data_IF_593261657932
#
_entry.id   IF_593261657932
#
_cell.length_a   1.000
_cell.length_b   1.000
_cell.length_c   1.000
_cell.angle_alpha   90.00
_cell.angle_beta   90.00
_cell.angle_gamma   90.00
#
_symmetry.space_group_name_H-M   'P 1'
#
loop_
_entity.id
_entity.type
_entity.pdbx_description
1 polymer ?
#
# COMPACT_ATOMS: atom_id res chain seq x y z
N UNK A 1 -11.88 2.18 48.25
CA UNK A 1 -11.48 3.44 46.86
C UNK A 1 -12.50 3.45 46.04
N UNK A 2 -13.04 4.79 45.80
CA UNK A 2 -14.54 5.17 45.01
C UNK A 2 -14.00 4.94 43.73
N UNK A 3 -14.50 3.47 43.20
CA UNK A 3 -14.99 3.23 41.65
C UNK A 3 -15.48 4.61 41.26
N UNK A 4 -15.04 5.89 40.93
CA UNK A 4 -15.62 6.75 39.48
C UNK A 4 -16.24 6.50 38.83
N UNK A 5 -17.56 6.23 38.49
CA UNK A 5 -18.01 5.88 37.34
C UNK A 5 -18.15 6.87 36.34
N UNK A 6 -16.88 6.65 35.59
CA UNK A 6 -16.81 7.94 34.49
C UNK A 6 -18.18 7.69 33.77
N UNK A 7 -18.45 9.07 33.62
CA UNK A 7 -19.91 9.08 32.78
C UNK A 7 -19.21 9.08 31.31
N UNK A 8 -19.92 8.67 30.32
CA UNK A 8 -19.45 8.41 29.11
C UNK A 8 -18.73 9.67 28.24
N UNK A 9 -17.91 9.95 27.78
CA UNK A 9 -17.40 10.91 26.26
C UNK A 9 -17.73 11.07 25.65
N UNK A 10 -18.50 11.94 25.02
CA UNK A 10 -19.03 12.00 23.77
C UNK A 10 -18.51 12.78 22.85
N UNK A 11 -18.10 12.78 21.50
CA UNK A 11 -17.24 13.43 20.48
C UNK A 11 -17.99 14.53 20.60
N UNK A 12 -19.21 15.18 20.68
CA UNK A 12 -19.60 16.15 20.19
C UNK A 12 -20.76 16.45 21.37
N UNK A 13 -21.16 15.95 22.20
CA UNK A 13 -22.69 15.87 22.86
C UNK A 13 -23.56 14.62 22.97
N UNK A 14 -24.81 14.59 24.07
CA UNK A 14 -25.11 13.60 23.97
C UNK A 14 -26.13 13.34 22.78
N UNK A 15 -25.89 11.81 22.21
CA UNK A 15 -26.01 11.55 21.55
C UNK A 15 -25.02 11.22 19.92
N UNK A 16 -24.04 11.85 20.18
CA UNK A 16 -23.22 11.30 19.31
C UNK A 16 -21.96 10.64 19.70
N UNK A 17 -20.78 9.75 18.90
CA UNK A 17 -19.82 8.57 18.96
C UNK A 17 -19.52 8.79 20.84
N UNK A 18 -19.57 7.45 21.62
CA UNK A 18 -18.70 7.35 22.22
C UNK A 18 -17.45 7.29 22.02
N UNK A 19 -16.44 8.49 22.73
CA UNK A 19 -15.14 9.03 22.90
C UNK A 19 -14.38 7.84 23.97
N UNK A 20 -13.46 7.29 23.49
CA UNK A 20 -12.55 6.72 24.22
C UNK A 20 -11.07 7.54 24.46
N UNK A 21 -10.93 7.92 25.53
CA UNK A 21 -9.93 8.72 25.63
C UNK A 21 -8.80 8.01 26.60
N UNK A 22 -7.61 7.81 25.37
CA UNK A 22 -5.77 7.67 25.89
C UNK A 22 -5.43 8.20 26.79
N UNK A 23 -4.79 7.19 28.15
CA UNK A 23 -3.48 8.38 29.16
C UNK A 23 -2.84 9.10 27.76
N UNK A 24 -2.61 10.11 28.57
CA UNK A 24 -1.74 11.11 27.71
C UNK A 24 -0.22 10.70 27.29
N UNK A 25 0.56 9.89 27.82
CA UNK A 25 1.71 8.65 27.64
C UNK A 25 1.09 8.16 26.58
N UNK A 26 0.32 7.80 26.32
CA UNK A 26 -0.12 6.77 25.34
C UNK A 26 -0.54 7.38 23.91
N UNK A 27 -1.42 8.55 24.31
CA UNK A 27 -1.82 9.79 23.15
C UNK A 27 0.09 10.32 22.52
N UNK A 28 0.77 10.87 23.26
CA UNK A 28 2.10 10.87 23.08
C UNK A 28 2.88 9.69 22.16
N UNK A 29 2.78 9.17 22.53
CA UNK A 29 3.64 7.82 21.79
C UNK A 29 2.80 7.07 20.70
N UNK A 30 1.64 7.17 20.82
CA UNK A 30 0.94 6.92 19.12
C UNK A 30 1.09 8.41 18.43
N UNK A 31 1.17 9.60 18.84
CA UNK A 31 1.01 10.39 17.72
C UNK A 31 2.50 10.51 16.87
N UNK A 32 3.57 10.01 18.14
CA UNK A 32 5.27 9.82 17.55
C UNK A 32 5.51 8.82 16.39
N UNK A 33 4.89 7.54 16.88
CA UNK A 33 4.97 6.61 16.36
C UNK A 33 4.09 6.37 14.50
N UNK A 34 3.05 6.78 14.71
CA UNK A 34 2.20 6.81 13.72
C UNK A 34 2.01 7.88 12.84
N UNK A 35 2.77 9.08 13.46
CA UNK A 35 3.05 10.32 12.80
C UNK A 35 4.59 10.19 12.19
N UNK A 36 5.33 9.71 12.93
CA UNK A 36 6.53 8.99 12.15
C UNK A 36 6.33 8.18 10.69
N UNK A 37 5.40 7.26 11.26
CA UNK A 37 5.27 6.41 9.47
C UNK A 37 4.36 7.04 8.66
N UNK A 38 4.06 8.09 8.60
CA UNK A 38 3.41 9.47 8.04
C UNK A 38 4.50 10.03 6.90
N UNK A 39 5.32 10.81 7.86
CA UNK A 39 6.25 11.70 7.59
C UNK A 39 7.07 10.66 6.75
N UNK A 40 7.44 9.72 7.18
CA UNK A 40 8.44 8.72 6.41
C UNK A 40 7.95 8.04 4.76
N UNK A 41 6.71 7.48 4.91
CA UNK A 41 5.48 7.57 3.75
C UNK A 41 5.81 8.65 2.96
N UNK A 42 5.17 9.78 3.22
CA UNK A 42 5.35 11.03 2.23
C UNK A 42 6.92 11.52 1.67
N UNK A 43 7.71 11.31 2.43
CA UNK A 43 9.12 11.98 1.92
C UNK A 43 9.64 11.13 1.61
N UNK A 44 9.77 9.44 1.46
CA UNK A 44 9.78 8.25 0.99
C UNK A 44 10.00 8.07 -0.43
N UNK A 45 8.03 8.54 -0.60
CA UNK A 45 7.75 7.97 -1.44
C UNK A 45 7.75 9.81 -2.76
N UNK A 46 7.86 10.38 -2.33
CA UNK A 46 8.28 11.96 -2.59
C UNK A 46 9.71 11.86 -3.35
N UNK A 47 10.59 10.79 -2.75
CA UNK A 47 11.51 10.92 -3.37
C UNK A 47 12.01 9.75 -4.36
N UNK A 48 10.76 9.29 -4.44
CA UNK A 48 11.18 8.05 -5.64
C UNK A 48 10.44 8.35 -7.00
N UNK A 49 9.36 9.45 -6.98
CA UNK A 49 8.59 10.42 -8.10
C UNK A 49 9.39 11.19 -8.51
N UNK A 50 10.22 12.30 -7.53
CA UNK A 50 10.91 13.27 -7.70
C UNK A 50 12.09 12.29 -8.69
N UNK A 51 12.64 11.75 -8.23
CA UNK A 51 13.95 10.67 -8.69
C UNK A 51 13.66 10.35 -10.32
N UNK A 52 12.44 9.43 -10.57
CA UNK A 52 12.01 9.14 -11.72
C UNK A 52 11.38 9.82 -12.81
N UNK A 53 11.05 11.30 -12.22
CA UNK A 53 10.43 12.32 -12.86
C UNK A 53 11.65 13.48 -13.62
N UNK A 54 12.62 13.16 -12.38
CA UNK A 54 13.44 13.94 -13.25
C UNK A 54 14.72 13.71 -14.25
N UNK A 55 15.19 12.51 -13.84
CA UNK A 55 16.46 11.81 -14.48
C UNK A 55 15.75 10.55 -15.57
N UNK A 56 15.94 11.07 -17.12
CA UNK A 56 15.25 10.81 -17.97
C UNK A 56 15.91 8.92 -18.15
N UNK A 57 17.05 8.97 -17.62
CA UNK A 57 17.54 7.60 -17.76
C UNK A 57 16.75 5.81 -16.91
N UNK A 58 15.72 6.43 -15.97
CA UNK A 58 14.49 6.14 -14.86
C UNK A 58 13.56 5.89 -15.85
N UNK A 59 13.32 6.75 -17.37
CA UNK A 59 11.90 6.83 -17.85
C UNK A 59 11.91 5.11 -18.62
N UNK A 60 11.53 4.14 -17.79
CA UNK A 60 11.24 2.83 -18.07
C UNK A 60 10.17 2.17 -17.66
N UNK A 61 9.38 1.09 -18.43
CA UNK A 61 8.45 0.51 -18.11
C UNK A 61 8.22 0.44 -16.61
N UNK A 62 8.83 -0.76 -16.31
CA UNK A 62 9.15 -1.17 -14.59
C UNK A 62 9.29 0.17 -13.92
N UNK A 63 10.01 1.52 -13.88
CA UNK A 63 10.04 2.76 -13.37
C UNK A 63 8.72 3.21 -13.47
N UNK A 64 7.82 3.31 -14.48
CA UNK A 64 6.68 3.79 -14.68
C UNK A 64 5.69 3.20 -13.67
N UNK A 65 5.22 2.04 -13.76
CA UNK A 65 4.76 1.18 -12.25
C UNK A 65 5.06 1.52 -10.95
N UNK A 66 6.67 1.62 -10.67
CA UNK A 66 6.91 1.83 -9.28
C UNK A 66 6.44 3.60 -8.96
N UNK A 67 6.55 4.29 -10.06
CA UNK A 67 5.81 5.65 -9.79
C UNK A 67 4.61 5.20 -9.68
N UNK A 68 3.69 4.90 -10.16
CA UNK A 68 2.58 4.82 -9.98
C UNK A 68 1.68 4.63 -8.58
N UNK A 69 3.52 3.32 -8.30
CA UNK A 69 2.59 2.45 -6.72
C UNK A 69 3.38 3.92 -5.91
N UNK A 70 4.47 4.69 -5.76
CA UNK A 70 4.68 5.60 -5.47
C UNK A 70 3.77 6.93 -5.18
N UNK A 71 3.01 7.17 -5.92
CA UNK A 71 1.74 8.04 -6.27
C UNK A 71 0.81 7.64 -5.53
N UNK A 72 0.69 6.09 -5.29
CA UNK A 72 -0.44 5.71 -4.62
C UNK A 72 -0.15 6.02 -2.87
N UNK A 73 0.78 5.54 -2.63
CA UNK A 73 1.53 5.37 -1.27
C UNK A 73 1.83 7.03 -1.08
N UNK A 74 2.11 8.22 -1.50
CA UNK A 74 1.68 9.45 -1.17
C UNK A 74 0.19 9.81 -0.86
N UNK A 75 -0.76 9.56 -1.90
CA UNK A 75 -1.86 9.79 -1.86
C UNK A 75 -2.48 9.25 -0.52
N UNK A 76 -2.15 7.94 -0.50
CA UNK A 76 -2.35 6.81 0.85
C UNK A 76 -2.43 7.92 2.49
N UNK A 77 -0.57 8.14 2.53
CA UNK A 77 -0.26 9.11 3.41
C UNK A 77 -0.94 10.33 3.85
N UNK A 78 -1.61 10.98 2.67
CA UNK A 78 -2.01 12.48 3.06
C UNK A 78 -3.75 11.95 4.12
N UNK A 79 -4.97 11.40 2.51
CA UNK A 79 -5.91 11.04 2.64
C UNK A 79 -6.17 10.24 3.09
N UNK A 80 -5.30 9.17 3.78
CA UNK A 80 -5.57 7.85 4.84
C UNK A 80 -4.92 7.83 6.08
N UNK A 81 -3.72 7.96 5.77
CA UNK A 81 -2.95 7.52 6.77
C UNK A 81 -3.28 8.81 7.96
N UNK A 82 -2.63 10.13 7.44
CA UNK A 82 -2.96 10.72 8.55
C UNK A 82 -4.33 11.70 9.09
N UNK A 83 -5.74 11.59 8.20
CA UNK A 83 -7.20 11.66 9.26
C UNK A 83 -7.05 10.18 9.92
N UNK A 84 -6.64 9.03 9.12
CA UNK A 84 -7.18 8.25 10.46
C UNK A 84 -6.29 8.12 11.29
N UNK A 85 -4.60 8.68 12.01
CA UNK A 85 -3.93 8.88 12.46
C UNK A 85 -4.84 9.77 13.87
N UNK A 86 -5.35 10.55 13.54
CA UNK A 86 -6.06 11.79 14.25
C UNK A 86 -7.12 11.02 14.71
N UNK A 87 -8.22 10.09 13.91
CA UNK A 87 -9.26 9.26 14.26
C UNK A 87 -8.63 7.81 15.24
N UNK A 88 -7.53 7.76 15.02
CA UNK A 88 -7.52 6.59 16.02
C UNK A 88 -6.43 7.21 17.21
N UNK A 89 -6.22 7.77 17.64
CA UNK A 89 -5.31 8.69 18.61
C UNK A 89 -6.82 9.25 19.61
N UNK A 90 -7.81 10.34 18.77
CA UNK A 90 -8.56 10.67 19.59
C UNK A 90 -10.13 10.04 19.53
N UNK A 91 -10.18 8.97 18.78
CA UNK A 91 -11.55 8.47 18.39
C UNK A 91 -12.66 8.83 18.10
N UNK A 92 -12.74 10.26 17.37
CA UNK A 92 -13.58 11.18 17.21
C UNK A 92 -13.03 11.41 15.60
N UNK A 93 -14.13 11.51 14.73
CA UNK A 93 -13.99 12.34 13.63
C UNK A 93 -14.44 13.78 13.54
N UNK A 94 -13.26 14.85 13.22
CA UNK A 94 -13.47 15.85 13.37
C UNK A 94 -14.09 16.67 11.90
N UNK A 95 -13.79 15.81 11.03
CA UNK A 95 -13.27 16.44 9.19
C UNK A 95 -15.26 16.39 8.48
N UNK A 96 -16.01 16.13 9.29
CA UNK A 96 -17.71 16.41 8.39
C UNK A 96 -18.10 14.91 8.13
N UNK A 97 -19.25 14.90 7.93
CA UNK A 97 -19.82 12.89 6.80
C UNK A 97 -19.01 13.42 5.41
N UNK A 98 -19.00 14.19 4.64
CA UNK A 98 -18.85 13.80 3.58
C UNK A 98 -17.31 13.46 3.27
N UNK A 99 -16.19 14.36 3.49
CA UNK A 99 -14.66 14.07 4.47
C UNK A 99 -14.44 12.13 4.70
N UNK A 100 -15.70 12.03 5.26
CA UNK A 100 -15.25 10.72 6.07
C UNK A 100 -15.79 9.11 5.03
N UNK A 101 -16.56 10.05 3.81
CA UNK A 101 -17.14 9.46 2.69
C UNK A 101 -15.76 9.13 1.95
N UNK A 102 -15.22 10.20 1.71
CA UNK A 102 -13.95 10.38 0.68
C UNK A 102 -13.03 9.46 1.57
N UNK A 103 -12.95 9.65 2.67
CA UNK A 103 -11.68 8.87 3.36
C UNK A 103 -12.05 7.62 3.30
N UNK A 104 -12.97 7.13 3.47
CA UNK A 104 -13.40 5.39 3.62
C UNK A 104 -13.11 4.85 1.68
N UNK A 105 -13.74 5.70 0.88
CA UNK A 105 -13.20 5.22 -0.42
C UNK A 105 -12.20 5.30 -0.69
N UNK A 106 -11.21 6.25 -0.46
CA UNK A 106 -10.04 6.92 -0.78
C UNK A 106 -8.95 5.42 -0.11
N UNK A 107 -9.58 4.92 0.91
CA UNK A 107 -8.87 3.87 1.79
C UNK A 107 -8.65 2.54 0.74
N UNK A 108 -10.17 1.97 0.41
CA UNK A 108 -10.49 1.25 -0.53
C UNK A 108 -9.33 1.33 -1.97
N UNK A 109 -9.78 2.69 -2.88
CA UNK A 109 -8.91 2.91 -3.68
C UNK A 109 -7.46 2.70 -3.60
N UNK A 110 -6.90 3.25 -2.88
CA UNK A 110 -5.39 3.49 -2.19
C UNK A 110 -4.97 1.83 -2.11
N UNK A 111 -5.71 1.02 -1.40
CA UNK A 111 -5.48 -0.10 -0.72
C UNK A 111 -5.33 -1.15 -2.19
N UNK A 112 -6.66 -1.08 -2.64
CA UNK A 112 -6.96 -1.82 -4.30
C UNK A 112 -5.60 -1.08 -5.37
N UNK A 113 -5.29 -0.05 -5.54
CA UNK A 113 -4.32 1.07 -6.65
C UNK A 113 -2.94 0.14 -5.95
N UNK A 114 -2.58 -0.01 -4.80
CA UNK A 114 -1.01 -0.61 -4.23
C UNK A 114 -1.20 -2.15 -4.80
N UNK A 115 -2.89 -2.79 -4.65
CA UNK A 115 -2.29 -4.27 -4.58
C UNK A 115 -2.10 -4.51 -6.17
N UNK A 116 -2.98 -3.77 -6.73
CA UNK A 116 -3.18 -4.09 -8.60
C UNK A 116 -1.36 -3.77 -9.23
N UNK A 117 -1.22 -2.43 -8.52
CA UNK A 117 0.36 -1.66 -8.84
C UNK A 117 1.30 -3.25 -8.61
N UNK A 118 1.60 -3.67 -7.70
CA UNK A 118 2.89 -4.93 -7.47
C UNK A 118 2.10 -5.98 -8.00
N UNK A 119 0.80 -6.59 -8.35
CA UNK A 119 0.62 -7.16 -9.56
C UNK A 119 0.98 -7.04 -10.72
N UNK A 120 0.93 -6.15 -11.20
CA UNK A 120 1.67 -5.50 -13.15
C UNK A 120 3.32 -5.54 -12.50
N UNK A 121 3.76 -4.94 -11.73
CA UNK A 121 5.07 -5.04 -11.59
C UNK A 121 5.92 -6.50 -11.25
N UNK A 122 4.86 -7.71 -10.59
CA UNK A 122 5.12 -8.91 -10.65
C UNK A 122 5.13 -9.79 -12.34
N UNK A 123 4.30 -9.14 -12.63
CA UNK A 123 3.73 -9.57 -14.38
C UNK A 123 5.66 -8.83 -15.23
N UNK A 124 5.58 -7.91 -14.69
CA UNK A 124 6.75 -7.23 -15.65
C UNK A 124 8.04 -8.20 -15.19
N UNK A 125 8.04 -8.49 -13.89
CA UNK A 125 9.29 -8.80 -13.58
C UNK A 125 9.39 -10.78 -14.11
N UNK A 126 7.80 -11.24 -14.06
CA UNK A 126 7.96 -12.58 -14.92
C UNK A 126 8.60 -12.17 -16.14
N UNK A 127 7.90 -11.89 -17.18
CA UNK A 127 8.67 -11.27 -18.81
C UNK A 127 9.91 -11.17 -18.15
N UNK A 128 10.34 -10.74 -17.61
CA UNK A 128 12.34 -10.28 -17.44
C UNK A 128 12.76 -11.29 -17.23
N UNK A 129 12.43 -12.08 -16.43
CA UNK A 129 13.18 -13.34 -15.79
C UNK A 129 12.90 -14.61 -16.95
N UNK A 130 11.33 -14.97 -16.59
CA UNK A 130 11.01 -15.82 -17.12
C UNK A 130 10.64 -16.40 -19.06
N UNK A 131 10.90 -15.18 -19.62
CA UNK A 131 10.95 -14.71 -21.06
C UNK A 131 11.14 -13.41 -21.55
N UNK A 132 12.51 -13.45 -21.25
CA UNK A 132 13.74 -12.15 -22.08
C UNK A 132 13.56 -12.30 -23.23
N UNK A 133 13.41 -13.04 -24.13
CA UNK A 133 12.79 -12.72 -25.69
C UNK A 133 11.45 -12.04 -26.22
N UNK A 134 10.64 -12.48 -24.99
CA UNK A 134 9.62 -11.58 -25.42
C UNK A 134 9.47 -9.81 -24.47
N UNK A 135 10.30 -10.05 -23.61
CA UNK A 135 10.27 -8.70 -22.54
C UNK A 135 10.06 -7.76 -23.73
N UNK A 136 10.93 -7.38 -24.55
CA UNK A 136 11.01 -6.25 -25.22
C UNK A 136 9.74 -6.06 -25.78
N UNK A 137 8.91 -6.94 -26.35
CA UNK A 137 8.18 -6.84 -27.68
C UNK A 137 6.76 -6.94 -26.67
N UNK A 138 6.64 -7.44 -25.98
CA UNK A 138 5.62 -7.29 -24.81
C UNK A 138 4.95 -6.11 -22.94
N UNK A 139 6.18 -5.97 -22.88
CA UNK A 139 6.32 -4.57 -21.95
C UNK A 139 7.11 -3.51 -22.30
N UNK A 140 6.08 -2.95 -23.12
CA UNK A 140 6.27 -1.52 -23.56
C UNK A 140 6.33 -0.12 -22.61
N UNK A 141 6.34 0.92 -22.95
CA UNK A 141 6.03 1.79 -22.19
C UNK A 141 4.63 2.08 -22.52
N UNK A 142 4.02 2.04 -23.73
CA UNK A 142 1.89 1.80 -23.98
C UNK A 142 1.58 1.00 -23.11
N UNK A 143 2.23 -0.07 -22.85
CA UNK A 143 1.86 -1.62 -21.83
C UNK A 143 1.61 -1.14 -20.70
N UNK A 144 2.56 -0.30 -20.08
CA UNK A 144 2.73 0.00 -18.49
C UNK A 144 1.86 1.44 -18.38
N UNK A 145 2.11 2.34 -19.87
CA UNK A 145 0.77 3.04 -19.27
C UNK A 145 -0.96 2.73 -19.16
N UNK A 146 -0.99 1.32 -19.78
CA UNK A 146 -2.38 0.74 -19.63
C UNK A 146 -3.19 0.35 -18.56
N UNK A 147 -1.18 -0.49 -18.08
CA UNK A 147 -1.65 -1.01 -16.46
C UNK A 147 -1.97 -0.24 -15.82
N UNK A 148 -1.06 0.79 -15.62
CA UNK A 148 -1.43 2.03 -15.05
C UNK A 148 -3.32 2.60 -14.88
N UNK A 149 -3.36 2.61 -15.99
CA UNK A 149 -5.12 3.18 -16.56
C UNK A 149 -5.88 2.23 -15.70
N UNK A 150 -5.37 1.29 -15.97
CA UNK A 150 -6.12 -0.01 -15.41
C UNK A 150 -6.57 -0.53 -13.94
N UNK A 151 -5.03 -0.16 -13.47
CA UNK A 151 -5.16 0.34 -11.37
C UNK A 151 -6.04 1.12 -11.42
N UNK A 152 -5.80 2.61 -11.42
CA UNK A 152 -6.25 3.64 -11.16
C UNK A 152 -7.72 3.54 -11.57
N UNK A 153 -8.17 3.16 -13.03
CA UNK A 153 -9.84 2.92 -13.19
C UNK A 153 -10.91 2.05 -12.19
N UNK A 154 -9.90 1.02 -11.88
CA UNK A 154 -10.64 -0.11 -11.40
C UNK A 154 -10.54 0.02 -10.01
N UNK A 155 -9.62 0.94 -9.49
CA UNK A 155 -9.29 1.22 -8.40
C UNK A 155 -10.72 2.17 -7.78
N UNK A 156 -10.80 2.92 -8.53
CA UNK A 156 -11.91 3.97 -8.03
C UNK A 156 -12.88 3.69 -8.53
N UNK A 157 -13.38 2.55 -9.19
CA UNK A 157 -15.28 2.29 -9.37
C UNK A 157 -14.99 1.59 -8.59
N UNK A 158 -13.89 0.59 -7.84
CA UNK A 158 -14.26 -0.28 -6.52
C UNK A 158 -14.48 0.36 -4.95
N UNK A 159 -13.23 1.59 -5.03
CA UNK A 159 -13.83 2.31 -3.95
C UNK A 159 -14.50 3.42 -4.07
N UNK A 160 -14.84 4.28 -4.51
CA UNK A 160 -16.09 5.25 -4.81
C UNK A 160 -17.67 4.00 -4.81
N UNK A 161 -17.76 3.45 -5.82
CA UNK A 161 -18.72 2.55 -5.94
C UNK A 161 -19.06 2.12 -4.51
N UNK A 162 -18.23 1.49 -3.94
CA UNK A 162 -18.58 0.45 -2.81
C UNK A 162 -19.01 1.59 -1.70
N UNK A 163 -18.85 2.88 -1.65
CA UNK A 163 -19.05 3.52 -0.60
C UNK A 163 -20.21 4.44 -0.47
N UNK A 164 -19.84 5.29 -1.79
CA UNK A 164 -21.35 6.03 -2.29
C UNK A 164 -22.29 5.42 -3.02
N UNK A 165 -22.37 4.33 -3.37
CA UNK A 165 -23.72 3.44 -3.25
C UNK A 165 -23.87 2.74 -2.21
N UNK A 166 -23.58 2.34 -0.85
CA UNK A 166 -23.06 2.25 -0.07
C UNK A 166 -23.48 0.19 0.33
N UNK A 167 -22.89 -0.13 -1.24
CA UNK A 167 -22.59 -1.33 -1.28
C UNK A 167 -21.95 -2.19 0.09
N UNK A 168 -21.22 -1.41 0.72
CA UNK A 168 -20.35 -1.90 1.76
C UNK A 168 -21.62 -2.31 3.08
N UNK A 169 -22.89 -1.86 2.98
CA UNK A 169 -23.94 -1.86 4.37
C UNK A 169 -24.91 -3.31 3.90
N UNK A 170 -24.75 -3.60 2.16
CA UNK A 170 -26.12 -3.98 1.86
C UNK A 170 -26.43 -5.16 2.20
N UNK A 171 -27.79 -5.11 2.91
CA UNK A 171 -28.34 -6.08 3.86
C UNK A 171 -28.45 -6.32 4.99
N UNK A 172 -27.29 -4.52 5.54
CA UNK A 172 -27.01 -4.54 7.12
C UNK A 172 -27.64 -3.11 7.06
N UNK A 173 -28.62 -2.21 6.40
CA UNK A 173 -28.39 -1.20 6.52
C UNK A 173 -29.07 -0.42 7.85
N UNK A 174 -30.28 -0.78 8.48
CA UNK A 174 -30.76 -0.96 9.76
C UNK A 174 -29.67 -1.10 10.65
N UNK A 175 -28.83 -2.15 10.92
CA UNK A 175 -28.28 -2.47 11.84
C UNK A 175 -27.21 -1.10 12.22
N UNK A 176 -26.58 -0.78 10.88
CA UNK A 176 -25.58 0.34 10.57
C UNK A 176 -26.41 1.49 11.20
N UNK A 177 -27.26 1.65 10.60
CA UNK A 177 -28.09 3.17 10.68
C UNK A 177 -28.24 3.57 12.58
N UNK A 178 -28.93 2.10 13.19
CA UNK A 178 -29.47 2.42 14.06
C UNK A 178 -28.31 2.11 15.47
N UNK A 179 -26.91 1.14 15.06
CA UNK A 179 -26.26 1.27 16.04
C UNK A 179 -24.67 1.39 16.07
N UNK A 180 -24.64 1.41 14.96
CA UNK A 180 -23.30 2.32 14.22
C UNK A 180 -22.82 3.62 13.45
N UNK A 181 -23.41 3.84 13.12
CA UNK A 181 -23.23 5.22 12.69
C UNK A 181 -23.89 6.50 13.72
N UNK A 182 -23.12 7.06 14.03
CA UNK A 182 -23.13 8.19 15.16
C UNK A 182 -22.59 9.96 14.61
N UNK A 183 -23.16 10.36 15.21
CA UNK A 183 -22.07 12.01 14.53
C UNK A 183 -20.62 12.10 15.92
N UNK A 184 -19.91 12.22 15.00
CA UNK A 184 -18.41 12.03 15.32
C UNK A 184 -17.68 10.24 15.25
N UNK A 185 -18.38 9.76 14.07
CA UNK A 185 -18.20 8.50 13.65
C UNK A 185 -17.27 8.47 12.76
N UNK A 186 -16.33 7.75 12.09
CA UNK A 186 -16.05 7.48 10.85
C UNK A 186 -15.53 6.23 10.60
N UNK A 187 -16.38 4.88 10.31
CA UNK A 187 -16.54 3.66 10.45
C UNK A 187 -16.51 3.20 8.89
N UNK A 188 -15.83 2.35 8.35
CA UNK A 188 -15.70 1.85 7.10
C UNK A 188 -16.49 0.08 7.68
N UNK A 189 -18.00 -0.34 7.81
CA UNK A 189 -18.40 -1.49 7.95
C UNK A 189 -18.70 -2.16 6.88
N UNK A 190 -18.59 -3.86 7.16
CA UNK A 190 -19.01 -4.14 5.80
C UNK A 190 -20.12 -5.04 6.07
N UNK A 191 -21.04 -5.65 5.36
CA UNK A 191 -21.75 -6.77 5.52
C UNK A 191 -21.05 -8.24 5.40
N UNK A 192 -21.47 -9.48 5.29
CA UNK A 192 -20.75 -10.15 5.33
C UNK A 192 -20.34 -10.94 3.89
N UNK A 193 -21.58 -10.36 2.80
CA UNK A 193 -21.27 -10.79 1.54
C UNK A 193 -20.46 -9.24 0.78
N UNK A 194 -20.16 -8.46 1.19
CA UNK A 194 -19.37 -7.02 0.80
C UNK A 194 -18.21 -7.54 1.14
N UNK A 195 -17.71 -8.34 2.23
CA UNK A 195 -16.26 -8.30 3.17
C UNK A 195 -15.80 -9.58 2.59
N UNK A 196 -16.68 -10.14 2.35
CA UNK A 196 -16.08 -11.39 1.52
C UNK A 196 -15.55 -11.11 0.08
N UNK A 197 -16.47 -10.66 -0.31
CA UNK A 197 -16.16 -10.90 -2.05
C UNK A 197 -15.17 -9.44 -2.26
N UNK A 198 -14.89 -8.31 -2.17
CA UNK A 198 -14.32 -7.49 -2.00
C UNK A 198 -12.52 -7.89 -1.19
N UNK A 199 -12.89 -8.75 -0.06
CA UNK A 199 -11.74 -9.28 -0.19
C UNK A 199 -11.09 -10.06 -0.66
N UNK A 200 -11.59 -11.06 -1.31
CA UNK A 200 -11.46 -12.34 -2.31
C UNK A 200 -10.67 -11.19 -3.81
N UNK A 201 -11.59 -10.49 -4.10
CA UNK A 201 -11.17 -9.92 -5.53
C UNK A 201 -10.05 -8.89 -4.90
N UNK A 202 -9.85 -8.09 -4.07
CA UNK A 202 -9.32 -6.98 -4.12
C UNK A 202 -7.67 -7.86 -3.18
N UNK A 203 -8.08 -9.00 -2.92
CA UNK A 203 -6.52 -9.61 -2.08
C UNK A 203 -6.19 -10.51 -2.30
N UNK A 204 -7.02 -11.78 -2.09
CA UNK A 204 -6.79 -13.27 -2.02
C UNK A 204 -6.21 -13.37 -3.63
N UNK A 205 -7.09 -13.54 -4.78
CA UNK A 205 -6.87 -13.82 -5.87
C UNK A 205 -5.40 -13.07 -6.55
N UNK A 206 -5.54 -11.53 -6.22
CA UNK A 206 -4.48 -11.38 -7.04
C UNK A 206 -3.03 -11.54 -5.97
N UNK A 207 -3.40 -12.22 -4.65
CA UNK A 207 -2.37 -12.29 -3.76
C UNK A 207 -2.05 -13.70 -4.23
N UNK A 208 -3.01 -14.96 -4.43
CA UNK A 208 -2.18 -15.94 -5.11
C UNK A 208 -1.74 -15.95 -7.16
N UNK A 209 -1.88 -15.12 -7.55
CA UNK A 209 -1.51 -14.98 -9.05
C UNK A 209 0.01 -14.28 -8.40
N UNK A 210 0.37 -13.59 -7.61
CA UNK A 210 1.46 -12.82 -7.19
C UNK A 210 2.16 -14.19 -6.73
N UNK A 211 1.96 -14.98 -6.03
CA UNK A 211 2.61 -15.73 -5.18
C UNK A 211 2.93 -16.82 -6.61
N UNK A 212 1.96 -17.76 -7.13
CA UNK A 212 2.29 -18.14 -8.62
C UNK A 212 3.27 -18.19 -9.11
N UNK A 213 3.67 -16.47 -9.41
CA UNK A 213 4.41 -15.74 -10.58
C UNK A 213 5.88 -15.83 -9.92
N UNK A 214 5.83 -15.60 -8.13
CA UNK A 214 7.14 -15.57 -7.94
C UNK A 214 7.56 -17.05 -7.68
N UNK A 215 6.95 -18.00 -7.57
CA UNK A 215 7.01 -19.28 -7.46
C UNK A 215 7.56 -20.03 -8.74
N UNK A 216 7.25 -19.30 -9.59
CA UNK A 216 7.70 -19.67 -11.27
C UNK A 216 9.11 -18.86 -11.16
N UNK A 217 9.42 -17.43 -11.14
CA UNK A 217 10.70 -16.65 -11.03
C UNK A 217 11.04 -17.53 -10.08
N UNK A 218 11.25 -18.10 -8.90
CA UNK A 218 12.05 -18.60 -8.42
C UNK A 218 12.80 -20.25 -8.52
N UNK A 219 11.91 -21.20 -9.44
CA UNK A 219 11.97 -21.94 -10.02
C UNK A 219 13.23 -21.83 -10.92
N UNK A 220 12.48 -20.95 -11.84
CA UNK A 220 13.84 -20.60 -13.48
C UNK A 220 14.83 -20.14 -12.89
N UNK A 221 15.24 -19.08 -11.38
CA UNK A 221 16.23 -18.63 -11.68
C UNK A 221 17.04 -19.92 -10.67
N UNK A 222 16.44 -20.52 -10.36
CA UNK A 222 17.47 -21.76 -9.33
C UNK A 222 17.46 -22.82 -11.01
N UNK A 223 16.80 -23.15 -11.96
CA UNK A 223 17.40 -23.72 -13.30
C UNK A 223 18.50 -23.59 -14.02
N UNK A 224 18.01 -21.97 -13.51
CA UNK A 224 19.50 -21.05 -14.65
C UNK A 224 21.02 -21.20 -13.65
N UNK A 225 20.71 -21.36 -12.26
CA UNK A 225 22.29 -21.36 -11.20
C UNK A 225 22.75 -22.72 -12.08
N UNK A 226 21.84 -23.61 -11.74
CA UNK A 226 22.52 -25.47 -11.85
C UNK A 226 22.97 -25.59 -13.01
N UNK A 227 22.68 -25.04 -14.28
CA UNK A 227 23.11 -24.65 -15.43
C UNK A 227 24.01 -24.35 -15.38
N UNK A 228 24.19 -23.03 -15.29
CA UNK A 228 25.48 -21.92 -15.29
C UNK A 228 26.90 -22.28 -14.58
N UNK A 229 26.53 -23.22 -13.33
CA UNK A 229 27.49 -23.83 -12.08
C UNK A 229 28.22 -25.45 -12.96
N UNK A 230 27.58 -25.63 -14.29
CA UNK A 230 28.11 -26.99 -14.70
C UNK A 230 28.69 -26.73 -16.10
N UNK A 231 28.80 -25.18 -16.77
CA UNK A 231 29.55 -24.78 -18.24
C UNK A 231 30.63 -23.44 -17.66
N UNK A 232 30.66 -23.29 -16.55
CA UNK A 232 32.14 -22.41 -16.07
C UNK A 232 32.20 -21.45 -16.87
N UNK A 233 31.14 -20.33 -17.50
CA UNK A 233 31.68 -19.41 -18.72
C UNK A 233 31.18 -18.27 -17.61
N UNK A 234 32.07 -17.07 -17.97
CA UNK A 234 31.76 -16.16 -17.65
C UNK A 234 30.59 -15.00 -17.72
N UNK A 235 29.35 -15.20 -17.49
CA UNK A 235 27.86 -14.68 -17.85
C UNK A 235 27.68 -13.96 -16.37
N UNK A 236 28.52 -13.16 -15.61
CA UNK A 236 28.36 -13.68 -13.97
C UNK A 236 27.71 -11.72 -13.63
N UNK A 237 28.02 -10.96 -14.47
CA UNK A 237 27.22 -9.25 -13.85
C UNK A 237 25.58 -9.14 -14.12
N UNK A 238 25.23 -9.41 -15.78
CA UNK A 238 23.74 -9.32 -15.74
C UNK A 238 22.96 -10.61 -14.96
N UNK A 239 23.49 -11.78 -14.99
CA UNK A 239 22.68 -12.68 -13.47
C UNK A 239 22.58 -12.25 -12.18
N UNK A 240 23.98 -11.15 -11.87
CA UNK A 240 23.52 -11.13 -10.09
C UNK A 240 22.62 -9.83 -10.33
N UNK A 241 22.45 -9.05 -11.03
CA UNK A 241 21.85 -7.77 -11.20
C UNK A 241 20.25 -8.40 -10.95
N UNK A 242 19.92 -9.47 -11.73
CA UNK A 242 18.30 -10.15 -12.38
C UNK A 242 18.54 -10.57 -11.00
N UNK A 243 19.01 -11.75 -10.52
CA UNK A 243 19.02 -12.44 -9.21
C UNK A 243 18.79 -10.80 -8.25
N UNK A 244 19.15 -10.14 -7.77
CA UNK A 244 19.17 -8.97 -6.89
C UNK A 244 17.90 -8.22 -6.86
N UNK A 245 17.39 -8.24 -7.82
CA UNK A 245 15.96 -7.34 -8.27
C UNK A 245 15.20 -8.44 -8.19
N UNK A 246 14.90 -9.52 -8.35
CA UNK A 246 14.20 -10.66 -8.14
C UNK A 246 13.96 -11.25 -6.51
N UNK A 247 15.20 -10.92 -5.99
CA UNK A 247 15.10 -11.02 -4.55
C UNK A 247 14.64 -9.91 -3.43
N UNK A 248 14.50 -8.65 -3.91
CA UNK A 248 13.82 -7.54 -4.08
C UNK A 248 12.96 -7.35 -3.91
N UNK A 249 11.91 -7.29 -4.74
CA UNK A 249 10.87 -8.39 -5.16
C UNK A 249 10.05 -8.88 -4.49
N UNK A 250 10.75 -10.23 -3.99
CA UNK A 250 10.10 -11.36 -3.71
C UNK A 250 9.83 -10.96 -1.85
N UNK A 251 10.84 -9.99 -1.39
CA UNK A 251 10.90 -9.52 -0.08
C UNK A 251 10.15 -7.78 0.12
N UNK A 252 9.42 -7.30 -1.03
CA UNK A 252 8.38 -6.45 -1.13
C UNK A 252 7.09 -7.09 -1.32
N UNK A 253 6.96 -8.31 -1.77
CA UNK A 253 5.58 -9.09 -2.03
C UNK A 253 5.66 -10.08 -0.40
N UNK A 254 6.21 -10.70 0.43
CA UNK A 254 6.41 -11.37 1.20
C UNK A 254 5.97 -10.15 2.34
N UNK A 255 6.50 -9.15 2.37
CA UNK A 255 6.15 -8.03 3.76
C UNK A 255 4.49 -7.67 2.89
N UNK A 256 4.19 -7.40 2.03
CA UNK A 256 2.82 -6.93 1.71
C UNK A 256 1.87 -8.02 2.10
N UNK A 257 2.44 -9.22 1.66
CA UNK A 257 1.03 -10.48 1.97
C UNK A 257 1.18 -10.72 3.75
N UNK A 258 2.16 -10.13 4.03
CA UNK A 258 2.16 -10.40 5.83
C UNK A 258 1.85 -9.40 6.09
N UNK A 259 2.02 -8.58 6.00
CA UNK A 259 0.97 -6.97 6.47
C UNK A 259 -0.70 -6.84 6.23
N UNK A 260 -0.95 -7.37 4.91
CA UNK A 260 -2.48 -7.63 5.11
C UNK A 260 -3.19 -8.39 5.10
N UNK A 261 -2.44 -9.68 5.43
CA UNK A 261 -3.25 -10.57 5.60
C UNK A 261 -4.06 -11.15 6.78
N UNK A 262 -3.62 -10.26 7.54
CA UNK A 262 -4.30 -10.11 9.10
C UNK A 262 -5.47 -9.54 9.16
N UNK A 263 -5.27 -8.42 8.53
CA UNK A 263 -6.18 -7.44 8.50
C UNK A 263 -7.77 -7.98 7.69
N UNK A 264 -7.35 -8.74 6.37
CA UNK A 264 -8.42 -9.04 5.28
C UNK A 264 -8.70 -10.39 6.13
N UNK A 265 -8.28 -10.90 6.69
CA UNK A 265 -8.73 -12.14 7.30
C UNK A 265 -9.68 -12.03 8.31
N UNK A 266 -9.45 -10.95 9.27
CA UNK A 266 -10.50 -10.06 10.13
C UNK A 266 -11.63 -9.42 9.34
N UNK A 267 -11.53 -8.57 8.48
CA UNK A 267 -12.52 -8.61 7.64
C UNK A 267 -13.61 -9.42 7.51
N UNK A 268 -12.83 -10.83 6.60
CA UNK A 268 -13.82 -11.71 6.77
C UNK A 268 -14.52 -12.03 7.73
N UNK A 269 -14.05 -12.55 8.77
CA UNK A 269 -14.69 -13.22 9.62
C UNK A 269 -15.53 -12.17 10.61
N UNK A 270 -15.09 -11.25 10.83
CA UNK A 270 -15.70 -10.54 11.41
C UNK A 270 -17.77 -9.78 11.58
N UNK A 271 -18.31 -10.00 10.39
CA UNK A 271 -19.94 -10.08 9.93
C UNK A 271 -20.20 -11.57 10.90
N UNK A 272 -19.47 -12.46 10.43
CA UNK A 272 -19.73 -14.27 10.79
C UNK A 272 -20.20 -14.09 12.52
N UNK A 273 -19.32 -13.45 13.30
CA UNK A 273 -18.71 -13.34 14.75
C UNK A 273 -20.00 -11.91 15.22
N UNK A 274 -20.82 -11.41 13.99
CA UNK A 274 -21.53 -10.51 14.62
C UNK A 274 -20.76 -9.30 15.26
N UNK A 275 -19.96 -9.01 14.06
CA UNK A 275 -19.07 -7.79 14.42
C UNK A 275 -18.13 -7.60 16.04
N UNK A 276 -18.28 -8.78 16.51
CA UNK A 276 -17.56 -9.04 18.17
C UNK A 276 -16.20 -8.23 18.32
N UNK A 277 -15.34 -8.28 16.69
CA UNK A 277 -14.20 -8.05 16.73
C UNK A 277 -13.72 -6.58 17.62
N UNK A 278 -13.00 -6.42 18.55
CA UNK A 278 -12.65 -4.79 19.11
C UNK A 278 -12.13 -3.93 17.93
N UNK A 279 -12.65 -2.54 17.99
CA UNK A 279 -12.15 -1.72 17.15
C UNK A 279 -10.58 -1.40 16.99
N UNK A 280 -10.17 -1.63 18.19
CA UNK A 280 -8.78 -1.46 18.28
C UNK A 280 -7.64 -2.12 17.56
N UNK A 281 -8.46 -3.50 17.24
CA UNK A 281 -7.59 -5.02 16.74
C UNK A 281 -7.76 -4.52 15.39
N UNK A 282 -8.87 -4.06 14.24
CA UNK A 282 -8.49 -3.43 13.30
C UNK A 282 -7.87 -2.65 13.08
N UNK A 283 -7.96 -1.35 13.99
CA UNK A 283 -6.94 -0.28 13.37
C UNK A 283 -5.50 -0.84 13.62
N UNK A 284 -5.22 -1.70 14.63
CA UNK A 284 -3.93 -2.36 14.48
C UNK A 284 -3.35 -2.68 13.29
N UNK A 285 -4.63 -3.89 12.68
CA UNK A 285 -3.89 -4.64 11.84
C UNK A 285 -4.24 -3.21 10.36
N UNK A 286 -5.31 -2.38 10.32
CA UNK A 286 -4.97 -1.55 9.34
C UNK A 286 -3.57 -0.88 9.10
N UNK A 287 -3.51 -0.67 10.30
CA UNK A 287 -1.59 0.40 10.36
C UNK A 287 -0.79 -0.50 9.81
N UNK A 288 -0.74 -1.90 10.63
CA UNK A 288 0.61 -2.51 10.12
C UNK A 288 -0.10 -2.80 8.41
N UNK A 289 -0.64 -2.33 7.50
CA UNK A 289 -0.95 -2.95 6.27
C UNK A 289 -0.64 -1.42 5.71
N UNK A 290 -1.16 -0.27 6.37
CA UNK A 290 -0.59 0.95 5.86
C UNK A 290 1.05 0.58 5.74
N UNK A 291 1.11 0.53 6.65
CA UNK A 291 3.12 0.40 6.87
C UNK A 291 3.84 -0.22 6.02
N UNK A 292 3.40 -1.06 4.87
CA UNK A 292 3.66 -1.64 3.69
C UNK A 292 4.07 -0.21 3.14
N UNK A 293 3.40 0.74 2.41
CA UNK A 293 3.71 2.08 1.75
C UNK A 293 5.08 2.28 2.63
N UNK A 294 5.09 2.46 4.09
CA UNK A 294 6.42 3.26 4.58
C UNK A 294 7.73 2.27 4.41
N UNK A 295 7.34 1.18 3.73
CA UNK A 295 8.51 -0.16 3.89
C UNK A 295 9.60 0.23 2.27
N UNK A 296 8.16 0.17 1.03
CA UNK A 296 8.21 0.52 -0.43
C UNK A 296 10.10 1.69 -0.49
N UNK A 297 9.63 2.75 0.03
CA UNK A 297 11.13 3.40 -0.40
C UNK A 297 12.22 2.98 0.40
N UNK A 298 12.00 2.39 1.78
CA UNK A 298 13.03 1.36 2.46
C UNK A 298 13.95 0.42 1.95
N UNK A 299 12.95 -0.54 1.06
CA UNK A 299 13.54 -1.50 0.49
C UNK A 299 14.05 -1.31 -0.58
N UNK A 300 13.93 0.25 -1.43
CA UNK A 300 14.34 0.79 -2.83
C UNK A 300 15.75 1.59 -2.36
N UNK A 301 15.89 1.84 -1.38
CA UNK A 301 17.35 2.07 -0.74
C UNK A 301 18.29 1.44 -0.61
N UNK A 302 17.55 0.38 0.03
CA UNK A 302 18.64 -0.93 0.14
C UNK A 302 19.34 -1.46 -0.68
N UNK A 303 18.56 -1.93 -1.83
CA UNK A 303 18.59 -2.85 -2.83
C UNK A 303 18.98 -2.11 -4.19
N UNK A 304 18.08 -1.20 -4.52
CA UNK A 304 18.73 -0.05 -5.75
C UNK A 304 19.57 1.22 -5.86
N UNK A 305 20.84 0.66 -6.27
CA UNK A 305 22.01 1.48 -6.59
C UNK A 305 21.54 3.22 -6.99
N UNK A 306 20.91 3.14 -8.14
CA UNK A 306 20.35 3.95 -8.91
C UNK A 306 19.58 4.99 -7.75
N UNK A 307 18.58 4.71 -6.90
CA UNK A 307 18.13 5.17 -5.99
C UNK A 307 18.49 5.88 -4.28
N UNK A 308 19.83 5.46 -4.29
CA UNK A 308 20.90 5.86 -3.33
C UNK A 308 21.78 7.05 -4.04
N UNK A 309 21.89 6.87 -5.08
CA UNK A 309 22.83 8.05 -5.95
C UNK A 309 21.70 8.96 -6.68
N UNK A 310 20.76 8.90 -7.42
CA UNK A 310 20.06 9.98 -6.87
C UNK A 310 19.35 11.00 -5.89
N UNK A 311 18.95 9.75 -4.59
CA UNK A 311 19.25 10.26 -3.12
C UNK A 311 20.11 11.19 -3.00
N UNK A 312 21.48 11.15 -3.37
CA UNK A 312 22.81 11.71 -3.18
C UNK A 312 22.55 13.38 -3.53
N UNK A 313 22.41 12.82 -5.34
CA UNK A 313 22.06 14.10 -5.66
C UNK A 313 21.44 15.36 -5.34
N UNK A 314 20.05 14.96 -5.01
CA UNK A 314 18.87 15.37 -4.59
C UNK A 314 19.02 15.88 -2.76
N UNK A 315 19.60 14.99 -2.47
CA UNK A 315 20.33 15.90 -1.12
C UNK A 315 21.18 16.96 -0.92
N UNK A 316 22.32 16.70 -1.70
CA UNK A 316 23.34 17.38 -1.79
C UNK A 316 23.02 18.85 -2.95
N UNK A 317 21.72 19.43 -3.29
CA UNK A 317 21.29 20.23 -3.67
C UNK A 317 21.62 20.40 -5.53
N UNK A 318 21.99 19.66 -5.58
CA UNK A 318 22.78 19.18 -7.51
C UNK A 318 22.03 18.85 -8.30
N UNK A 319 20.38 18.95 -8.13
CA UNK A 319 19.54 18.04 -8.64
C UNK A 319 18.59 19.54 -9.41
N UNK A 320 19.22 20.61 -8.84
CA UNK A 320 18.90 22.08 -9.75
C UNK A 320 20.17 22.40 -11.01
N UNK A 321 20.83 22.08 -11.08
CA UNK A 321 21.88 21.96 -12.23
C UNK A 321 21.38 21.22 -13.38
N UNK A 322 21.13 22.52 -14.41
CA UNK A 322 20.64 21.92 -16.17
C UNK A 322 21.21 20.69 -16.56
N UNK A 323 22.88 20.43 -15.91
CA UNK A 323 22.88 19.11 -16.49
C UNK A 323 23.09 17.45 -15.69
N UNK A 324 22.14 17.83 -14.86
CA UNK A 324 21.81 16.38 -13.90
C UNK A 324 20.39 15.69 -14.51
N UNK A 325 20.04 15.87 -15.23
CA UNK A 325 19.19 14.95 -15.90
C UNK A 325 19.57 13.45 -16.96
N UNK A 326 20.44 13.79 -17.17
CA UNK A 326 21.33 12.90 -18.14
C UNK A 326 22.43 12.29 -17.80
N UNK A 327 22.41 12.41 -16.33
CA UNK A 327 23.66 11.63 -15.46
C UNK A 327 23.14 10.51 -15.20
N UNK A 328 24.12 9.42 -15.50
CA UNK A 328 24.72 7.78 -15.26
C UNK A 328 24.12 7.95 -14.17
N UNK A 329 22.96 6.98 -13.46
CA UNK A 329 23.02 6.87 -12.32
C UNK A 329 22.94 4.87 -12.35
N UNK A 330 23.70 4.46 -13.36
CA UNK A 330 23.62 3.03 -13.26
C UNK A 330 25.44 3.16 -13.39
N UNK A 331 26.52 2.46 -12.58
CA UNK A 331 27.85 2.25 -13.33
C UNK A 331 27.85 1.35 -14.24
N UNK A 332 28.81 1.53 -14.70
CA UNK A 332 29.28 0.14 -15.98
C UNK A 332 29.75 -0.59 -14.88
#
# INVERSE_FOLDING_TARGET
MIHRSMEPEFCYGNGSCVRTVYPVAVRITLYFGLGSAVVLTLLGNLFVVMAIAHFKQLHTPPNYLTLSLAVTDLLLAVMVMFPGMILSIETCWYFGEMFCKIHKSSSVLLCTASILNLSFISIDRYYAVCRPMLYPRKITVHTAVIMILVTWCVSAVVGFGMVFLELNILGIEEFYYNYVACEGGCVLLQSGVSSTVSSIISFYIPGVIMLGIYLKIYMVAQRQVRTIGLQNTSSSKVDKHQRKATKTLAIIMGVFLSFWTPFFMLNIINPFIRYSIPPALFNTFGWLGYLNSTINPLVYAFFYSWFRKAFQIMVSGRIFRSDMSDKKLFAE
#
